data_IF_169182403030
#
_entry.id   IF_169182403030
#
_cell.length_a   1.000
_cell.length_b   1.000
_cell.length_c   1.000
_cell.angle_alpha   90.00
_cell.angle_beta   90.00
_cell.angle_gamma   90.00
#
_symmetry.space_group_name_H-M   'P 1'
#
loop_
_entity.id
_entity.type
_entity.pdbx_description
1 polymer ?
#
# COMPACT_ATOMS: atom_id res chain seq x y z
N UNK A 1 -7.49 34.24 4.78
CA UNK A 1 -7.33 33.30 4.40
C UNK A 1 -7.22 32.27 3.49
N UNK A 2 -6.53 31.58 2.74
CA UNK A 2 -6.86 30.47 1.53
C UNK A 2 -6.00 29.23 1.98
N UNK A 3 -6.33 28.26 2.34
CA UNK A 3 -6.05 27.03 3.13
C UNK A 3 -5.91 26.58 1.42
N UNK A 4 -4.69 26.54 1.58
CA UNK A 4 -3.84 25.70 -0.03
C UNK A 4 -3.91 24.66 0.62
N UNK A 5 -4.77 23.12 0.19
CA UNK A 5 -4.73 22.15 0.30
C UNK A 5 -3.49 21.36 -0.87
N UNK A 6 -2.25 21.28 0.28
CA UNK A 6 -1.09 21.04 -0.02
C UNK A 6 -1.06 19.17 -0.59
N UNK A 7 -1.69 18.97 -2.15
CA UNK A 7 -0.99 17.77 -2.49
C UNK A 7 0.36 17.72 -2.26
N UNK A 8 0.80 16.96 -1.17
CA UNK A 8 2.34 16.10 -1.51
C UNK A 8 2.25 15.16 -1.93
N UNK A 9 2.78 14.74 -2.98
CA UNK A 9 2.92 13.85 -3.98
C UNK A 9 4.00 13.11 -3.25
N UNK A 10 2.96 11.89 -2.92
CA UNK A 10 3.14 10.72 -2.32
C UNK A 10 5.79 10.26 -2.94
N UNK A 11 6.36 10.02 -2.25
CA UNK A 11 7.26 10.18 -2.29
C UNK A 11 7.55 8.62 -2.58
N UNK A 12 8.66 8.57 -3.78
CA UNK A 12 9.16 6.90 -4.47
C UNK A 12 9.66 6.13 -3.45
N UNK A 13 9.80 6.55 -2.23
CA UNK A 13 10.57 5.94 -1.26
C UNK A 13 9.13 5.08 -0.62
N UNK A 14 8.02 5.90 -0.38
CA UNK A 14 6.32 5.22 0.40
C UNK A 14 6.54 3.92 -0.83
N UNK A 15 6.42 4.04 -1.77
CA UNK A 15 5.83 3.11 -2.78
C UNK A 15 6.92 1.85 -2.99
N UNK A 16 8.01 1.79 -2.47
CA UNK A 16 9.17 0.90 -2.19
C UNK A 16 8.88 -0.13 -1.01
N UNK A 17 8.69 1.03 0.29
CA UNK A 17 8.33 0.42 1.40
C UNK A 17 7.11 0.00 1.66
N UNK A 18 6.21 -0.11 0.98
CA UNK A 18 4.67 -0.78 0.59
C UNK A 18 4.85 -2.25 -0.12
N UNK A 19 5.76 -1.79 -1.58
CA UNK A 19 6.27 -2.75 -2.12
C UNK A 19 6.40 -3.93 -1.59
N UNK A 20 7.97 -3.71 -0.64
CA UNK A 20 8.99 -4.52 0.12
C UNK A 20 8.08 -5.39 1.20
N UNK A 21 7.13 -4.41 2.03
CA UNK A 21 6.31 -4.84 3.09
C UNK A 21 5.34 -6.60 2.44
N UNK A 22 4.78 -5.64 1.04
CA UNK A 22 3.80 -7.19 0.27
C UNK A 22 4.88 -8.10 -0.14
N UNK A 23 5.93 -8.17 -0.56
CA UNK A 23 6.54 -9.43 -1.05
C UNK A 23 7.41 -10.13 0.23
N UNK A 24 7.56 -9.49 1.40
CA UNK A 24 8.11 -10.21 2.35
C UNK A 24 7.68 -11.37 3.08
N UNK A 25 5.62 -11.23 2.65
CA UNK A 25 5.20 -12.39 3.19
C UNK A 25 3.80 -13.14 2.02
N UNK A 26 3.76 -14.43 2.40
CA UNK A 26 2.37 -14.88 1.21
C UNK A 26 1.11 -14.04 2.00
N UNK A 27 1.26 -12.86 2.35
CA UNK A 27 0.16 -12.54 2.35
C UNK A 27 -0.01 -11.02 3.49
N UNK A 28 -0.33 -10.42 3.52
CA UNK A 28 -0.09 -9.15 4.46
C UNK A 28 -1.18 -7.85 4.54
N UNK A 29 -1.59 -7.88 6.26
CA UNK A 29 -3.02 -6.92 6.09
C UNK A 29 -2.63 -5.28 6.59
N UNK A 30 -3.92 -4.96 5.73
CA UNK A 30 -3.57 -3.49 6.01
C UNK A 30 -2.85 -3.01 7.60
N UNK A 31 -3.56 -3.44 8.36
CA UNK A 31 -2.58 -3.20 9.84
C UNK A 31 -1.46 -3.24 9.77
N UNK A 32 -0.96 -4.56 9.33
CA UNK A 32 0.37 -4.96 9.35
C UNK A 32 1.66 -4.27 8.18
N UNK A 33 0.85 -3.77 7.22
CA UNK A 33 1.43 -2.41 5.61
C UNK A 33 1.87 -1.54 7.09
N UNK A 34 0.76 -0.85 7.54
CA UNK A 34 1.32 0.86 8.21
C UNK A 34 2.37 0.40 9.31
N UNK A 35 1.96 -0.83 10.26
CA UNK A 35 3.16 -1.20 10.93
C UNK A 35 4.73 -1.02 10.64
N UNK A 36 4.93 -1.74 9.77
CA UNK A 36 5.87 -2.25 8.84
C UNK A 36 6.82 -0.86 8.12
N UNK A 37 5.45 -0.18 7.42
CA UNK A 37 6.01 1.04 6.75
C UNK A 37 6.53 2.71 7.36
N UNK A 38 5.55 2.81 8.18
CA UNK A 38 5.06 3.87 9.08
C UNK A 38 4.75 4.62 8.00
N UNK A 39 4.31 4.13 7.37
CA UNK A 39 3.34 5.40 5.99
C UNK A 39 2.11 5.49 6.37
N UNK A 40 1.44 6.70 6.29
CA UNK A 40 -0.18 6.89 6.40
C UNK A 40 -0.70 6.03 5.84
N UNK A 41 -2.45 5.94 6.42
CA UNK A 41 -3.02 5.03 6.03
C UNK A 41 -3.70 5.38 4.52
N UNK A 42 -4.14 6.31 4.28
CA UNK A 42 -4.53 7.05 2.89
C UNK A 42 -3.57 6.61 1.83
N UNK A 43 -1.90 7.10 1.91
CA UNK A 43 -1.30 6.45 0.89
C UNK A 43 -1.18 5.74 0.67
N UNK A 44 -1.44 4.19 1.62
CA UNK A 44 -0.95 2.93 1.76
C UNK A 44 -2.22 2.09 0.92
N UNK A 45 -3.49 2.77 0.92
CA UNK A 45 -4.83 2.52 0.32
C UNK A 45 -4.55 2.97 -1.66
N UNK A 46 -4.06 4.27 -1.64
CA UNK A 46 -3.59 4.83 -3.26
C UNK A 46 -2.82 3.52 -3.72
N UNK A 47 -1.66 3.23 -3.12
CA UNK A 47 -0.73 2.50 -3.41
C UNK A 47 -1.08 1.01 -4.00
N UNK A 48 -1.88 0.60 -2.84
CA UNK A 48 -2.74 -0.35 -2.79
C UNK A 48 -3.53 -0.43 -4.19
N UNK A 49 -4.40 0.58 -4.19
CA UNK A 49 -5.27 0.48 -5.64
C UNK A 49 -4.64 0.25 -6.64
N UNK A 50 -3.53 1.28 -6.98
CA UNK A 50 -2.56 0.93 -7.97
C UNK A 50 -1.66 -0.02 -8.48
N UNK A 51 -1.70 -0.92 -7.28
CA UNK A 51 -1.08 -2.65 -7.81
C UNK A 51 -2.16 -3.36 -7.82
N UNK A 52 -3.54 -3.11 -7.04
CA UNK A 52 -4.53 -4.00 -7.48
C UNK A 52 -4.95 -3.39 -9.21
N UNK A 53 -5.01 -2.07 -9.70
CA UNK A 53 -5.39 -2.26 -10.74
C UNK A 53 -4.55 -2.63 -12.11
N UNK A 54 -3.18 -2.77 -11.46
CA UNK A 54 -1.95 -3.40 -12.30
C UNK A 54 -1.70 -4.49 -12.30
N UNK A 55 -3.02 -5.44 -11.25
CA UNK A 55 -2.52 -6.94 -11.17
C UNK A 55 -1.49 -7.47 -10.31
N UNK A 56 -0.67 -6.28 -9.90
CA UNK A 56 0.34 -7.01 -9.07
C UNK A 56 0.26 -7.34 -7.94
N UNK A 57 -0.87 -7.14 -7.17
CA UNK A 57 -1.66 -7.76 -6.09
C UNK A 57 -3.18 -8.27 -6.49
N UNK A 58 -3.28 -8.93 -5.39
CA UNK A 58 -5.09 -9.41 -4.87
C UNK A 58 -5.39 -9.13 -3.80
N UNK A 59 -6.56 -8.46 -3.44
CA UNK A 59 -6.89 -8.42 -2.06
C UNK A 59 -8.18 -9.97 -1.69
N UNK A 60 -7.47 -10.74 -0.73
CA UNK A 60 -8.23 -11.90 -0.40
C UNK A 60 -9.90 -11.68 0.64
N UNK A 61 -11.17 -11.24 0.09
CA UNK A 61 -11.95 -10.78 1.60
C UNK A 61 -12.32 -11.74 2.64
N UNK A 62 -11.32 -12.94 2.57
CA UNK A 62 -12.42 -14.02 3.50
C UNK A 62 -10.77 -13.83 4.71
N UNK A 63 -9.75 -13.59 4.57
CA UNK A 63 -8.76 -13.27 5.11
C UNK A 63 -7.89 -12.30 5.47
N UNK A 64 -8.86 -11.14 4.73
CA UNK A 64 -8.53 -9.52 4.79
C UNK A 64 -6.69 -8.93 4.47
N UNK A 65 -6.45 -10.12 3.63
CA UNK A 65 -4.96 -9.95 3.58
C UNK A 65 -4.58 -9.05 1.99
N UNK A 66 -3.98 -8.89 1.52
CA UNK A 66 -3.21 -8.32 0.10
C UNK A 66 -1.89 -9.33 -0.12
N UNK A 67 -2.10 -9.95 -1.15
CA UNK A 67 -1.06 -10.76 -1.92
C UNK A 67 -0.55 -10.64 -2.99
N UNK A 68 0.59 -10.77 -3.07
CA UNK A 68 1.44 -10.22 -4.26
C UNK A 68 0.92 -11.58 -5.05
N UNK A 69 0.68 -10.98 -6.48
CA UNK A 69 0.75 -12.02 -7.36
C UNK A 69 1.67 -13.25 -7.67
N UNK A 70 2.80 -12.74 -7.77
CA UNK A 70 3.67 -13.02 -7.99
C UNK A 70 4.01 -13.46 -9.52
N UNK A 71 5.58 -12.98 -10.24
CA UNK A 71 5.79 -13.63 -11.45
C UNK A 71 6.72 -14.87 -10.69
#
# INVERSE_FOLDING_TARGET
MSDIDVWEPYEASDVDLIREALMLRGGVSLPEIIKLTNVNKVTIEEVLAGFMDMKFIYYNKNTELYRWNGG
#
